data_IF_026334636625
#
_entry.id   IF_026334636625
#
_cell.length_a   1.000
_cell.length_b   1.000
_cell.length_c   1.000
_cell.angle_alpha   90.00
_cell.angle_beta   90.00
_cell.angle_gamma   90.00
#
_symmetry.space_group_name_H-M   'P 1'
#
loop_
_entity.id
_entity.type
_entity.pdbx_description
1 polymer ?
#
# COMPACT_ATOMS: atom_id res chain seq x y z
N UNK A 1 2.01 43.83 0.54
CA UNK A 1 0.90 44.18 -0.16
C UNK A 1 0.05 43.44 -0.03
N UNK A 2 -1.12 43.24 0.90
CA UNK A 2 -2.13 42.51 1.11
C UNK A 2 -2.57 42.38 -0.23
N UNK A 3 -3.30 41.26 -0.60
CA UNK A 3 -4.04 41.18 -2.00
C UNK A 3 -5.19 40.91 -1.83
N UNK A 4 -5.99 42.01 -1.84
CA UNK A 4 -7.75 41.47 -1.64
C UNK A 4 -8.45 41.12 -2.28
N UNK A 5 -8.53 39.49 -2.04
CA UNK A 5 -9.23 38.41 -2.81
C UNK A 5 -11.21 38.89 -2.72
N UNK A 6 -11.24 39.41 -4.06
CA UNK A 6 -12.41 40.07 -4.40
C UNK A 6 -13.28 37.98 -4.07
N UNK A 7 -14.44 38.17 -3.33
CA UNK A 7 -15.04 37.49 -3.09
C UNK A 7 -15.64 36.43 -4.39
N UNK A 8 -16.14 36.94 -5.01
CA UNK A 8 -16.26 36.37 -7.11
C UNK A 8 -15.38 35.50 -7.34
N UNK A 9 -13.88 36.21 -7.01
CA UNK A 9 -12.74 35.13 -6.84
C UNK A 9 -12.35 33.74 -6.50
N UNK A 10 -13.33 33.62 -5.01
CA UNK A 10 -13.21 32.93 -4.41
C UNK A 10 -14.24 31.68 -5.06
N UNK A 11 -15.26 32.02 -5.18
CA UNK A 11 -16.66 31.08 -5.71
C UNK A 11 -15.64 31.13 -7.15
N UNK A 12 -15.35 31.48 -7.83
CA UNK A 12 -15.09 30.63 -9.71
C UNK A 12 -13.72 30.11 -9.07
N UNK A 13 -12.55 29.97 -8.22
CA UNK A 13 -11.61 29.08 -7.40
C UNK A 13 -11.95 27.76 -7.25
N UNK A 14 -13.50 27.64 -6.66
CA UNK A 14 -14.00 26.68 -6.19
C UNK A 14 -14.43 25.36 -7.11
N UNK A 15 -15.56 26.70 -8.27
CA UNK A 15 -15.84 25.76 -9.66
C UNK A 15 -14.70 25.16 -10.41
N UNK A 16 -13.90 25.87 -10.81
CA UNK A 16 -12.90 25.87 -11.62
C UNK A 16 -12.30 24.52 -11.15
N UNK A 17 -11.62 24.33 -9.48
CA UNK A 17 -10.96 23.52 -9.12
C UNK A 17 -11.51 22.46 -9.36
N UNK A 18 -13.00 22.46 -9.05
CA UNK A 18 -13.56 21.09 -9.35
C UNK A 18 -13.83 20.61 -10.78
N UNK A 19 -14.12 21.16 -11.78
CA UNK A 19 -14.37 20.58 -12.55
C UNK A 19 -12.37 20.47 -13.29
N UNK A 20 -11.56 21.25 -12.90
CA UNK A 20 -10.22 20.45 -13.17
C UNK A 20 -10.06 19.44 -12.93
N UNK A 21 -9.95 18.96 -11.33
CA UNK A 21 -9.65 17.87 -10.54
C UNK A 21 -10.79 16.46 -11.42
N UNK A 22 -12.46 16.96 -11.78
CA UNK A 22 -13.30 16.05 -12.39
C UNK A 22 -12.56 15.76 -14.28
N UNK A 23 -11.89 16.34 -14.58
CA UNK A 23 -11.16 16.20 -16.28
C UNK A 23 -12.29 16.92 -16.84
N UNK A 24 -12.95 18.04 -16.38
CA UNK A 24 -14.16 18.58 -17.21
C UNK A 24 -13.73 19.91 -17.34
N UNK A 25 -13.99 20.20 -19.43
CA UNK A 25 -13.77 21.32 -19.70
C UNK A 25 -14.32 22.50 -18.52
N UNK A 26 -13.89 23.78 -18.63
CA UNK A 26 -14.63 25.04 -18.25
C UNK A 26 -15.66 25.64 -19.10
N UNK A 27 -16.76 26.31 -18.79
CA UNK A 27 -17.74 26.56 -19.37
C UNK A 27 -17.02 27.78 -20.13
N UNK A 28 -17.99 28.36 -20.78
CA UNK A 28 -17.11 29.64 -21.73
C UNK A 28 -17.04 31.22 -20.60
N UNK A 29 -18.15 31.33 -19.81
CA UNK A 29 -17.73 32.15 -18.66
C UNK A 29 -16.58 31.97 -18.24
N UNK A 30 -16.64 30.90 -17.33
CA UNK A 30 -15.63 30.58 -16.21
C UNK A 30 -13.62 30.59 -17.28
N UNK A 31 -14.07 30.28 -18.43
CA UNK A 31 -12.83 30.14 -19.27
C UNK A 31 -12.46 31.70 -19.48
N UNK A 32 -13.55 32.79 -19.74
CA UNK A 32 -13.07 33.78 -19.92
C UNK A 32 -12.37 34.59 -18.77
N UNK A 33 -13.12 34.42 -17.73
CA UNK A 33 -12.83 34.66 -16.38
C UNK A 33 -11.29 34.37 -16.12
N UNK A 34 -10.81 33.21 -15.97
CA UNK A 34 -9.53 33.01 -15.84
C UNK A 34 -8.48 33.03 -16.61
N UNK A 35 -9.03 33.42 -18.09
CA UNK A 35 -8.15 33.87 -19.41
C UNK A 35 -7.78 35.39 -19.17
N UNK A 36 -8.47 36.01 -18.37
CA UNK A 36 -8.50 37.47 -17.61
C UNK A 36 -8.06 37.89 -16.80
N UNK A 37 -8.27 36.94 -15.43
CA UNK A 37 -7.93 37.11 -14.18
C UNK A 37 -6.44 36.43 -13.77
N UNK A 38 -5.18 37.38 -13.78
CA UNK A 38 -3.81 36.68 -13.75
C UNK A 38 -3.97 35.53 -12.06
N UNK A 39 -4.76 36.08 -11.16
CA UNK A 39 -4.92 35.29 -9.65
C UNK A 39 -5.77 33.92 -10.42
N UNK A 40 -6.74 33.84 -10.79
CA UNK A 40 -7.53 32.47 -11.28
C UNK A 40 -6.28 31.74 -12.21
N UNK A 41 -5.99 32.10 -13.28
CA UNK A 41 -4.74 31.82 -13.81
C UNK A 41 -4.07 30.97 -13.50
N UNK A 42 -3.39 31.47 -12.70
CA UNK A 42 -1.98 30.78 -12.04
C UNK A 42 -2.94 29.64 -11.24
N UNK A 43 -4.15 30.33 -10.22
CA UNK A 43 -4.65 28.91 -9.25
C UNK A 43 -4.97 27.40 -10.25
N UNK A 44 -6.07 27.73 -11.58
CA UNK A 44 -5.90 26.75 -12.21
C UNK A 44 -5.20 26.08 -13.13
N UNK A 45 -3.97 26.68 -13.45
CA UNK A 45 -2.14 26.08 -13.93
C UNK A 45 -1.83 25.08 -12.52
N UNK A 46 -1.93 25.53 -11.22
CA UNK A 46 -1.92 25.00 -10.17
C UNK A 46 -2.38 23.73 -9.57
N UNK A 47 -3.64 23.43 -9.90
CA UNK A 47 -4.62 22.49 -10.12
C UNK A 47 -3.88 21.26 -11.07
N UNK A 48 -3.98 21.85 -12.22
CA UNK A 48 -3.85 21.30 -13.58
C UNK A 48 -2.21 20.61 -13.20
N UNK A 49 -1.42 21.05 -12.50
CA UNK A 49 0.27 20.20 -12.16
C UNK A 49 -0.31 19.64 -11.10
N UNK A 50 -1.22 19.29 -10.26
CA UNK A 50 -1.76 18.30 -9.11
C UNK A 50 -2.16 17.27 -10.01
N UNK A 51 -3.13 17.77 -10.93
CA UNK A 51 -3.66 16.36 -11.62
C UNK A 51 -2.88 15.57 -12.53
N UNK A 52 -1.79 16.21 -13.17
CA UNK A 52 -0.65 15.89 -14.33
C UNK A 52 0.09 14.64 -13.04
N UNK A 53 0.47 15.00 -11.53
CA UNK A 53 0.83 14.50 -10.91
C UNK A 53 0.35 13.33 -10.73
N UNK A 54 -0.61 13.09 -10.49
CA UNK A 54 -1.49 11.69 -9.77
C UNK A 54 -1.59 11.03 -11.13
N UNK A 55 -2.09 11.81 -12.25
CA UNK A 55 -2.15 10.65 -13.69
C UNK A 55 -0.90 10.05 -13.82
N UNK A 56 0.50 10.56 -13.46
CA UNK A 56 1.57 9.89 -13.73
C UNK A 56 1.76 9.10 -12.58
N UNK A 57 1.18 9.02 -11.34
CA UNK A 57 1.67 8.47 -10.38
C UNK A 57 0.82 7.14 -10.54
N UNK A 58 -0.45 6.97 -11.07
CA UNK A 58 -1.41 6.25 -11.48
C UNK A 58 -0.96 5.41 -12.67
N UNK A 59 -0.37 5.85 -13.94
CA UNK A 59 0.48 5.52 -14.68
C UNK A 59 1.71 4.14 -14.35
N UNK A 60 2.20 4.65 -12.96
CA UNK A 60 3.69 3.88 -12.84
C UNK A 60 2.73 3.00 -12.27
N UNK A 61 1.64 3.17 -11.66
CA UNK A 61 0.93 1.76 -10.66
C UNK A 61 0.26 0.71 -11.24
N UNK A 62 -0.17 0.99 -12.75
CA UNK A 62 -0.91 0.22 -13.19
C UNK A 62 -0.19 -1.07 -13.90
N UNK A 63 -0.15 -2.45 -13.20
CA UNK A 63 0.48 -3.64 -13.48
C UNK A 63 0.15 -3.48 -15.06
N UNK A 64 1.39 -3.51 -16.08
CA UNK A 64 1.42 -4.53 -17.07
C UNK A 64 0.61 -5.59 -17.35
N UNK A 65 -0.71 -4.71 -18.37
CA UNK A 65 -1.98 -6.02 -18.55
C UNK A 65 -1.62 -7.71 -18.00
N UNK A 66 -2.92 -7.84 -17.03
CA UNK A 66 -2.90 -9.58 -16.84
C UNK A 66 -2.92 -9.98 -18.23
N UNK A 67 -2.17 -11.02 -18.07
CA UNK A 67 -2.33 -12.14 -19.27
C UNK A 67 -3.66 -12.24 -19.79
N UNK A 68 -4.34 -12.15 -20.85
CA UNK A 68 -5.91 -11.90 -21.41
C UNK A 68 -5.92 -13.45 -20.82
N UNK A 69 -7.05 -13.89 -20.73
CA UNK A 69 -7.70 -15.02 -20.55
C UNK A 69 -7.67 -15.83 -21.86
N UNK A 70 -6.61 -16.60 -22.07
CA UNK A 70 -6.23 -17.30 -22.96
C UNK A 70 -7.20 -18.71 -22.71
N UNK A 71 -8.59 -18.63 -23.87
CA UNK A 71 -9.33 -19.69 -23.43
C UNK A 71 -8.07 -21.31 -23.69
N UNK A 72 -8.15 -21.97 -23.06
CA UNK A 72 -7.41 -23.42 -22.75
C UNK A 72 -8.15 -24.17 -24.12
N UNK A 73 -7.54 -24.46 -25.11
CA UNK A 73 -7.36 -25.43 -25.72
C UNK A 73 -6.01 -26.03 -25.85
N UNK A 74 -6.24 -27.63 -24.96
CA UNK A 74 -5.32 -28.33 -25.18
C UNK A 74 -6.07 -29.29 -26.16
N UNK A 75 -5.14 -29.42 -27.51
CA UNK A 75 -4.72 -30.61 -28.39
C UNK A 75 -3.41 -30.55 -28.47
N UNK A 76 -2.85 -32.34 -28.35
CA UNK A 76 -1.30 -32.42 -28.17
C UNK A 76 -0.81 -32.64 -29.81
N UNK A 77 0.20 -33.10 -29.46
CA UNK A 77 1.25 -33.96 -31.04
C UNK A 77 1.73 -33.27 -32.63
N UNK A 78 2.95 -32.97 -32.21
CA UNK A 78 3.85 -33.60 -33.08
C UNK A 78 5.06 -33.13 -33.57
N UNK A 79 6.11 -33.98 -33.25
CA UNK A 79 7.42 -34.37 -33.28
C UNK A 79 8.01 -33.03 -34.36
N UNK A 80 8.87 -32.56 -34.18
CA UNK A 80 10.28 -32.61 -34.96
C UNK A 80 11.46 -32.81 -33.83
N UNK A 81 12.11 -34.05 -33.97
CA UNK A 81 13.74 -34.14 -33.39
C UNK A 81 14.30 -33.30 -34.17
N UNK A 82 15.66 -32.61 -33.60
CA UNK A 82 16.60 -31.89 -34.45
C UNK A 82 17.75 -33.50 -33.83
N UNK A 83 18.41 -33.14 -34.67
CA UNK A 83 19.66 -34.19 -34.36
C UNK A 83 21.17 -33.36 -33.43
N UNK A 84 21.26 -34.69 -32.48
CA UNK A 84 22.57 -34.07 -31.59
C UNK A 84 23.59 -34.13 -32.48
N UNK A 85 24.80 -33.08 -32.48
CA UNK A 85 26.01 -33.28 -32.84
C UNK A 85 27.09 -33.30 -31.36
N UNK A 86 27.41 -34.41 -30.99
CA UNK A 86 28.39 -34.38 -29.94
C UNK A 86 29.86 -33.74 -30.95
N UNK A 87 30.29 -33.03 -29.95
CA UNK A 87 31.88 -32.88 -30.00
C UNK A 87 32.16 -32.58 -28.63
N UNK A 88 32.62 -33.87 -28.43
CA UNK A 88 33.58 -34.13 -27.20
C UNK A 88 35.25 -33.76 -27.71
N UNK A 89 35.36 -32.49 -26.71
CA UNK A 89 36.91 -32.38 -26.60
C UNK A 89 37.55 -32.49 -24.95
N UNK A 90 38.12 -33.53 -24.70
CA UNK A 90 38.03 -33.36 -23.52
C UNK A 90 39.62 -32.58 -23.23
N UNK A 91 39.84 -31.71 -21.97
CA UNK A 91 40.65 -31.60 -21.97
C UNK A 91 41.17 -30.98 -20.52
N UNK A 92 42.07 -32.08 -19.66
CA UNK A 92 42.36 -31.87 -18.23
C UNK A 92 43.46 -31.07 -18.38
N UNK A 93 43.65 -30.12 -17.56
CA UNK A 93 44.72 -29.46 -16.63
C UNK A 93 44.11 -28.91 -15.52
N UNK A 94 44.47 -29.47 -14.60
CA UNK A 94 44.55 -28.83 -13.15
C UNK A 94 44.85 -27.86 -12.25
N UNK A 95 44.28 -27.23 -11.37
CA UNK A 95 44.89 -26.37 -10.07
C UNK A 95 45.77 -25.77 -10.78
N UNK A 96 45.41 -24.05 -10.33
CA UNK A 96 45.77 -22.80 -9.49
C UNK A 96 45.10 -22.45 -8.54
N UNK A 97 45.60 -22.47 -7.27
CA UNK A 97 44.54 -21.98 -5.73
C UNK A 97 44.62 -20.37 -5.62
N UNK A 98 43.57 -19.82 -5.09
CA UNK A 98 43.80 -18.88 -4.34
C UNK A 98 42.28 -17.86 -4.44
N UNK A 99 41.98 -17.32 -3.63
CA UNK A 99 41.17 -16.34 -3.46
C UNK A 99 39.78 -15.86 -3.35
N UNK A 100 38.84 -15.69 -2.81
CA UNK A 100 37.77 -14.15 -2.67
C UNK A 100 36.50 -15.21 -3.24
N UNK A 101 35.52 -15.52 -2.17
CA UNK A 101 33.99 -14.78 -1.92
C UNK A 101 33.25 -15.62 -0.74
N UNK A 102 33.65 -16.08 0.21
CA UNK A 102 32.30 -15.13 1.02
C UNK A 102 31.01 -15.44 0.56
N UNK A 103 29.97 -15.81 1.73
CA UNK A 103 28.83 -15.91 1.35
C UNK A 103 28.19 -17.40 0.90
N UNK A 104 28.03 -17.98 1.64
CA UNK A 104 26.39 -18.35 1.81
C UNK A 104 26.45 -20.14 3.34
N UNK A 105 26.66 -20.06 3.71
CA UNK A 105 26.53 -21.29 4.76
C UNK A 105 25.95 -20.19 6.21
N UNK A 106 24.94 -20.07 6.23
CA UNK A 106 24.21 -19.40 7.46
C UNK A 106 22.69 -19.75 7.27
N UNK A 107 22.55 -21.36 7.03
CA UNK A 107 20.90 -22.30 7.62
C UNK A 107 21.66 -22.23 8.98
N UNK A 108 20.21 -22.12 9.59
CA UNK A 108 20.27 -21.90 11.17
C UNK A 108 20.80 -20.99 12.14
N UNK A 109 19.74 -19.72 12.43
CA UNK A 109 19.34 -19.74 14.55
C UNK A 109 18.05 -18.63 13.65
N UNK A 110 17.14 -18.91 14.61
CA UNK A 110 15.44 -18.20 15.32
C UNK A 110 16.25 -18.11 16.08
N UNK A 111 16.80 -16.89 16.15
CA UNK A 111 16.81 -15.55 17.09
C UNK A 111 16.32 -15.50 17.97
N UNK A 112 15.90 -15.78 19.43
CA UNK A 112 14.91 -15.17 20.33
C UNK A 112 16.01 -14.20 20.53
N UNK A 113 15.87 -12.89 19.95
CA UNK A 113 16.36 -11.43 20.80
C UNK A 113 15.62 -10.81 21.37
N UNK A 114 16.07 -11.31 22.76
CA UNK A 114 16.05 -11.23 24.20
C UNK A 114 16.94 -9.66 24.15
N UNK A 115 15.83 -8.78 23.06
CA UNK A 115 17.02 -6.72 23.69
C UNK A 115 15.97 -6.28 24.56
N UNK A 116 15.84 -5.51 26.11
CA UNK A 116 15.24 -4.51 26.75
C UNK A 116 13.94 -4.19 26.28
N UNK A 117 13.16 -4.65 27.12
CA UNK A 117 11.72 -4.62 26.92
C UNK A 117 11.26 -2.83 26.66
N UNK A 118 11.44 -2.64 25.33
CA UNK A 118 10.27 -1.58 24.84
C UNK A 118 9.59 -2.25 24.84
N UNK A 119 7.77 -1.39 25.18
CA UNK A 119 6.52 -1.81 25.44
C UNK A 119 6.45 -2.54 24.16
N UNK A 120 6.30 -4.06 23.86
CA UNK A 120 5.85 -4.39 22.74
C UNK A 120 4.98 -3.76 22.56
N UNK A 121 4.72 -3.57 21.19
CA UNK A 121 3.25 -2.80 20.75
C UNK A 121 2.68 -4.30 20.40
N UNK A 122 1.33 -4.48 21.19
CA UNK A 122 0.20 -6.01 21.14
C UNK A 122 -0.78 -4.75 20.28
N UNK A 123 -1.42 -5.88 19.21
CA UNK A 123 -2.76 -5.87 18.59
C UNK A 123 -3.88 -7.46 18.92
N UNK A 124 -4.68 -6.97 19.08
CA UNK A 124 -5.92 -7.84 19.16
C UNK A 124 -6.90 -7.98 18.86
N UNK A 125 -7.57 -8.45 18.17
CA UNK A 125 -9.54 -8.45 17.88
C UNK A 125 -9.98 -8.26 18.70
N UNK A 126 -10.73 -7.47 19.14
CA UNK A 126 -11.83 -7.07 20.40
C UNK A 126 -12.85 -7.30 19.77
N UNK A 127 -13.81 -7.79 19.11
CA UNK A 127 -14.76 -7.89 19.09
C UNK A 127 -15.12 -8.90 17.34
N UNK A 128 -16.50 -9.14 16.68
CA UNK A 128 -16.85 -9.52 15.88
C UNK A 128 -16.46 -8.95 14.88
N UNK A 129 -15.69 -9.50 13.94
CA UNK A 129 -16.15 -8.79 12.83
C UNK A 129 -17.14 -8.12 11.80
N UNK A 130 -17.11 -7.28 11.50
CA UNK A 130 -18.62 -6.75 10.98
C UNK A 130 -18.12 -6.69 9.50
N UNK A 131 -19.07 -6.85 8.59
CA UNK A 131 -19.15 -6.54 6.78
C UNK A 131 -19.98 -5.70 6.46
N UNK A 132 -19.04 -5.51 5.61
CA UNK A 132 -20.02 -3.68 4.33
C UNK A 132 -19.97 -3.71 3.09
N UNK A 133 -20.76 -3.51 2.53
CA UNK A 133 -20.88 -2.94 1.21
C UNK A 133 -19.29 -2.73 0.23
N UNK A 134 -18.27 -2.28 1.05
CA UNK A 134 -17.31 -1.72 1.05
C UNK A 134 -16.21 -1.93 2.00
N UNK A 135 -16.48 -3.41 2.23
CA UNK A 135 -15.32 -3.68 3.55
C UNK A 135 -15.67 -4.45 4.36
N UNK A 136 -14.33 -4.32 5.35
CA UNK A 136 -15.04 -4.90 6.75
C UNK A 136 -15.01 -4.01 7.77
N UNK A 137 -15.23 -3.87 8.93
CA UNK A 137 -14.78 -3.21 10.01
C UNK A 137 -14.11 -4.35 11.02
N UNK A 138 -13.11 -4.31 12.02
CA UNK A 138 -12.46 -4.83 12.57
C UNK A 138 -11.99 -4.37 13.58
N UNK A 139 -13.05 -4.48 14.83
CA UNK A 139 -13.08 -4.06 16.26
C UNK A 139 -11.62 -4.64 16.57
N UNK A 140 -10.20 -3.56 17.16
CA UNK A 140 -9.30 -3.84 17.48
C UNK A 140 -8.84 -3.19 18.91
N UNK A 141 -7.98 -3.90 19.83
CA UNK A 141 -7.05 -3.49 20.94
C UNK A 141 -5.86 -3.50 20.83
N UNK A 142 -5.23 -2.21 20.97
CA UNK A 142 -3.84 -1.79 21.01
C UNK A 142 -3.13 -1.46 21.89
N UNK A 143 -2.06 -1.73 22.69
CA UNK A 143 -1.40 -1.48 23.95
C UNK A 143 -0.09 -1.30 23.56
N UNK A 144 0.74 -1.08 24.88
CA UNK A 144 2.49 -0.89 24.65
C UNK A 144 2.60 0.60 23.63
N UNK A 145 1.80 1.39 23.10
CA UNK A 145 2.02 1.92 21.91
C UNK A 145 2.58 3.41 22.88
N UNK A 146 3.61 3.79 22.31
CA UNK A 146 4.27 5.35 22.56
C UNK A 146 3.41 6.33 22.71
N UNK A 147 3.31 7.31 24.18
CA UNK A 147 2.50 8.28 23.72
C UNK A 147 2.85 9.46 22.43
N UNK A 148 2.34 9.99 21.94
CA UNK A 148 2.88 11.36 20.59
C UNK A 148 2.54 10.08 19.47
N UNK A 149 3.13 9.22 19.18
CA UNK A 149 3.13 8.17 18.15
C UNK A 149 2.09 8.12 17.51
N UNK A 150 2.09 8.14 16.23
CA UNK A 150 1.25 7.72 14.99
C UNK A 150 1.42 6.23 14.05
N UNK A 151 0.38 5.30 14.53
CA UNK A 151 0.74 4.05 14.31
C UNK A 151 -0.12 3.84 13.28
N UNK A 152 0.17 3.24 11.77
CA UNK A 152 -0.48 2.72 10.77
C UNK A 152 -1.01 0.96 11.39
N UNK A 153 -2.72 0.81 11.07
CA UNK A 153 -3.11 -0.30 10.77
C UNK A 153 -3.54 -1.17 9.78
N UNK A 154 -3.58 -2.57 9.85
CA UNK A 154 -3.04 -3.00 8.36
C UNK A 154 -3.87 -4.58 8.52
N UNK A 155 -4.81 -5.28 7.70
CA UNK A 155 -5.21 -6.54 7.34
C UNK A 155 -4.13 -7.05 6.49
N UNK A 156 -4.32 -8.07 6.94
CA UNK A 156 -3.85 -9.06 5.59
C UNK A 156 -4.57 -10.35 6.01
N UNK A 157 -4.17 -10.92 4.60
CA UNK A 157 -4.96 -12.61 4.06
C UNK A 157 -3.82 -13.33 3.87
N UNK A 158 -4.45 -15.14 3.99
CA UNK A 158 -3.13 -16.21 3.69
C UNK A 158 -2.14 -16.09 2.38
N UNK A 159 -2.56 -15.39 1.84
CA UNK A 159 -2.09 -15.08 0.81
C UNK A 159 -0.82 -14.10 0.62
N UNK A 160 -0.57 -13.28 2.05
CA UNK A 160 0.11 -12.22 1.82
C UNK A 160 0.01 -10.84 1.92
N UNK A 161 -0.97 -10.81 1.09
CA UNK A 161 -1.62 -9.58 0.54
C UNK A 161 -1.92 -8.76 1.77
N UNK A 162 -1.81 -7.53 1.95
CA UNK A 162 -2.02 -6.61 3.16
C UNK A 162 -2.83 -5.28 2.43
N UNK A 163 -3.50 -4.58 3.25
CA UNK A 163 -4.49 -3.29 3.03
C UNK A 163 -4.63 -2.67 4.03
N UNK A 164 -4.32 -1.23 3.96
CA UNK A 164 -4.36 -0.03 4.96
C UNK A 164 -5.67 -0.48 5.41
N UNK A 165 -5.41 -0.31 6.74
CA UNK A 165 -7.28 -0.31 7.26
C UNK A 165 -7.20 1.17 8.64
N UNK A 166 -6.18 2.25 8.47
CA UNK A 166 -6.49 3.39 9.17
C UNK A 166 -5.24 3.39 10.13
N UNK A 167 -5.17 4.69 10.65
CA UNK A 167 -4.12 5.00 11.33
C UNK A 167 -4.60 5.63 13.00
N UNK A 168 -3.84 5.46 14.11
CA UNK A 168 -3.90 5.98 15.13
C UNK A 168 -3.08 6.88 15.68
N UNK A 169 -2.97 7.79 16.61
CA UNK A 169 -2.21 8.73 17.63
C UNK A 169 -2.31 8.09 18.61
N UNK A 170 -1.45 8.03 19.41
CA UNK A 170 -1.23 7.37 21.23
C UNK A 170 -1.66 8.68 21.95
N UNK A 171 -2.48 8.84 22.57
CA UNK A 171 -2.96 9.80 23.59
C UNK A 171 -2.25 9.99 24.92
N UNK A 172 -2.16 8.65 24.96
CA UNK A 172 -2.31 8.16 26.68
C UNK A 172 -0.93 8.10 27.41
N UNK A 173 -1.05 7.61 28.84
CA UNK A 173 0.21 6.74 29.31
C UNK A 173 -0.32 5.13 29.41
N UNK A 174 0.87 4.75 28.86
CA UNK A 174 1.35 3.26 29.64
C UNK A 174 0.56 2.33 29.33
N UNK A 175 -0.57 2.39 30.14
CA UNK A 175 -1.09 0.61 30.41
C UNK A 175 -2.86 0.62 30.13
N UNK A 176 -3.65 1.47 29.14
CA UNK A 176 -4.91 1.19 29.16
C UNK A 176 -4.78 0.96 27.80
N UNK A 177 -5.75 -0.35 27.49
CA UNK A 177 -5.33 -0.19 25.87
C UNK A 177 -6.06 0.02 25.53
N UNK A 178 -5.58 0.83 23.87
CA UNK A 178 -6.57 1.69 23.25
C UNK A 178 -7.25 1.26 22.29
N UNK A 179 -8.81 1.17 22.65
CA UNK A 179 -9.64 0.52 21.53
C UNK A 179 -10.10 1.15 20.25
N UNK A 180 -9.73 0.73 19.21
CA UNK A 180 -10.45 1.51 17.73
C UNK A 180 -11.09 0.22 17.05
N UNK A 181 -11.69 1.35 16.19
CA UNK A 181 -12.29 0.23 14.98
C UNK A 181 -11.70 0.36 13.36
N UNK A 182 -10.74 -1.02 12.75
CA UNK A 182 -10.36 -0.58 11.85
C UNK A 182 -11.01 -0.54 10.83
N UNK A 183 -11.19 -0.19 9.83
CA UNK A 183 -11.83 -0.20 8.60
C UNK A 183 -11.05 -0.52 7.33
N UNK A 184 -11.13 -1.76 6.33
CA UNK A 184 -10.60 -1.96 5.31
C UNK A 184 -11.35 -2.86 4.21
N UNK A 185 -11.00 -2.34 2.57
CA UNK A 185 -11.63 -2.93 2.22
C UNK A 185 -11.49 -4.15 1.88
N UNK A 186 -11.07 -4.85 2.78
CA UNK A 186 -10.21 -6.26 2.33
C UNK A 186 -11.81 -7.03 3.05
N UNK A 187 -12.63 -8.46 2.79
CA UNK A 187 -13.86 -9.14 3.16
C UNK A 187 -13.41 -9.89 4.05
N UNK A 188 -14.14 -9.94 5.01
CA UNK A 188 -14.46 -10.32 6.15
C UNK A 188 -13.86 -12.16 6.34
N UNK A 189 -14.32 -12.71 5.44
CA UNK A 189 -13.52 -14.05 5.40
C UNK A 189 -12.53 -14.13 4.34
N UNK A 190 -11.65 -13.14 4.50
CA UNK A 190 -10.12 -13.18 3.60
C UNK A 190 -9.08 -12.72 4.74
N UNK A 191 -9.67 -12.00 5.38
CA UNK A 191 -8.72 -11.86 6.80
C UNK A 191 -8.20 -12.85 7.98
N UNK A 192 -6.90 -12.92 7.91
CA UNK A 192 -6.35 -13.68 8.34
C UNK A 192 -5.46 -12.58 9.82
N UNK A 193 -5.10 -11.86 9.40
CA UNK A 193 -3.95 -11.34 10.19
C UNK A 193 -4.16 -10.37 10.41
N UNK A 194 -4.11 -9.30 11.60
CA UNK A 194 -3.47 -7.73 11.84
C UNK A 194 -2.54 -7.43 11.47
N UNK A 195 -2.04 -6.39 11.36
CA UNK A 195 -0.39 -5.80 11.33
C UNK A 195 -0.63 -4.57 12.22
N UNK A 196 0.44 -3.86 13.07
CA UNK A 196 1.08 -2.59 13.58
C UNK A 196 1.97 -2.06 12.54
N UNK A 197 2.18 -0.53 12.15
CA UNK A 197 3.43 0.07 11.79
C UNK A 197 3.32 1.04 12.33
N UNK A 198 4.44 1.14 12.42
CA UNK A 198 4.99 2.85 12.95
C UNK A 198 5.02 3.64 12.40
N UNK A 199 5.89 5.20 12.95
CA UNK A 199 5.75 6.19 11.89
C UNK A 199 7.04 5.72 10.72
N UNK A 200 8.05 4.69 10.52
CA UNK A 200 8.95 4.61 10.03
C UNK A 200 8.50 3.70 8.52
N UNK A 201 7.74 3.22 9.07
CA UNK A 201 6.91 2.05 8.28
C UNK A 201 7.21 0.56 9.01
N UNK A 202 7.72 0.42 10.28
CA UNK A 202 8.42 -0.85 10.31
C UNK A 202 7.01 -1.29 11.25
N UNK A 203 7.39 -3.33 10.73
CA UNK A 203 5.95 -3.65 11.66
C UNK A 203 6.60 -3.73 13.22
N UNK A 204 5.75 -3.59 14.00
CA UNK A 204 6.29 -3.50 15.38
C UNK A 204 4.99 -4.30 16.31
N UNK A 205 3.80 -4.67 15.94
CA UNK A 205 2.87 -6.19 16.35
C UNK A 205 2.39 -6.68 14.69
N UNK A 206 2.14 -7.84 15.20
CA UNK A 206 1.36 -8.83 14.42
C UNK A 206 0.35 -9.84 15.33
N UNK A 207 -0.87 -9.99 14.61
CA UNK A 207 -1.74 -11.00 15.54
C UNK A 207 -2.60 -11.32 14.11
N UNK A 208 -3.44 -13.12 14.67
CA UNK A 208 -4.00 -13.12 13.99
C UNK A 208 -5.33 -12.26 14.22
N UNK A 209 -6.26 -12.82 13.36
CA UNK A 209 -7.50 -12.53 13.04
C UNK A 209 -8.49 -12.87 12.04
N UNK A 210 -9.92 -13.25 12.40
CA UNK A 210 -10.85 -13.50 11.82
C UNK A 210 -12.07 -13.90 12.02
N UNK A 211 -13.21 -14.31 11.51
CA UNK A 211 -14.54 -14.73 11.81
C UNK A 211 -14.51 -15.39 12.84
N UNK A 212 -15.14 -15.17 13.85
CA UNK A 212 -15.71 -15.73 15.36
C UNK A 212 -16.36 -17.06 14.43
N UNK A 213 -16.47 -18.14 15.13
CA UNK A 213 -17.03 -19.23 14.50
C UNK A 213 -18.48 -18.99 16.15
N UNK A 214 -19.37 -18.86 15.88
CA UNK A 214 -20.22 -18.97 17.24
C UNK A 214 -20.43 -20.66 17.50
N UNK A 215 -20.48 -21.00 18.14
CA UNK A 215 -20.17 -22.27 18.64
C UNK A 215 -21.73 -22.17 19.33
#
# INVERSE_FOLDING_TARGET
>A
MARTVNDFCTAIREEVTELVLLGKSLPAPLARHVASCQGCAQETEGVRRVVRTFERADSLRAPSALPGAGRATAVDRARARRPVRRRVAAGLASLLLAACAAFVAVVTTSGDDTRASVASVRVAQDGEMISHPWGTEVPVSLSGLRAGSTYRLMTGNAAGGRVQAGSVRASGRGDVPLRVRMTTAMSKDTITTLYVQDADGRFVAQAPAGPRRTT
#
